data_IF_644866729838
#
_entry.id   IF_644866729838
#
_cell.length_a   1.000
_cell.length_b   1.000
_cell.length_c   1.000
_cell.angle_alpha   90.00
_cell.angle_beta   90.00
_cell.angle_gamma   90.00
#
_symmetry.space_group_name_H-M   'P 1'
#
loop_
_entity.id
_entity.type
_entity.pdbx_description
1 polymer ?
#
# COMPACT_ATOMS: atom_id res chain seq x y z
N UNK A 1 1.84 21.68 12.01
CA UNK A 1 3.22 21.64 13.04
C UNK A 1 3.82 20.39 12.30
N UNK A 2 5.27 20.20 12.44
CA UNK A 2 5.89 19.05 11.68
C UNK A 2 5.97 17.81 12.96
N UNK A 3 5.48 16.93 12.77
CA UNK A 3 5.69 15.50 13.47
C UNK A 3 6.92 14.97 14.08
N UNK A 4 6.88 14.59 14.71
CA UNK A 4 8.48 14.53 15.61
C UNK A 4 8.79 13.24 15.07
N UNK A 5 10.53 12.75 15.18
CA UNK A 5 10.83 12.08 14.79
C UNK A 5 10.20 10.68 15.08
N UNK A 6 10.01 10.36 16.31
CA UNK A 6 8.92 8.95 16.12
C UNK A 6 7.86 9.14 15.38
N UNK A 7 7.32 10.32 14.80
CA UNK A 7 6.24 9.69 14.11
C UNK A 7 6.24 9.68 13.00
N UNK A 8 7.20 10.37 12.65
CA UNK A 8 7.54 10.27 11.39
C UNK A 8 8.16 8.62 11.45
N UNK A 9 8.95 8.03 12.05
CA UNK A 9 9.06 6.79 12.20
C UNK A 9 8.22 5.94 11.91
N UNK A 10 6.99 6.24 12.63
CA UNK A 10 5.95 5.47 12.76
C UNK A 10 4.89 5.30 11.61
N UNK A 11 5.04 6.14 10.47
CA UNK A 11 4.88 7.00 9.34
C UNK A 11 5.02 6.58 8.65
N UNK A 12 6.45 6.07 8.06
CA UNK A 12 7.15 5.33 7.33
C UNK A 12 6.80 3.68 7.15
N UNK A 13 7.17 3.39 8.58
CA UNK A 13 6.58 1.88 8.98
C UNK A 13 5.27 1.61 8.62
N UNK A 14 3.94 2.29 9.22
CA UNK A 14 3.18 2.34 8.45
C UNK A 14 2.81 2.04 6.72
N UNK A 15 3.72 3.40 6.00
CA UNK A 15 3.57 2.98 4.40
C UNK A 15 4.23 1.97 4.00
N UNK A 16 4.82 1.33 4.81
CA UNK A 16 5.79 0.20 3.82
C UNK A 16 4.72 -1.07 4.46
N UNK A 17 4.23 -1.13 5.25
CA UNK A 17 3.09 -2.12 5.55
C UNK A 17 2.20 -1.95 4.49
N UNK A 18 1.27 -0.65 4.35
CA UNK A 18 0.69 -0.49 2.94
C UNK A 18 1.17 -0.92 1.57
N UNK A 19 2.56 -0.91 1.47
CA UNK A 19 3.16 -1.27 0.45
C UNK A 19 3.08 -2.85 0.21
N UNK A 20 3.53 -3.36 1.32
CA UNK A 20 2.91 -4.84 1.57
C UNK A 20 1.80 -5.50 0.84
N UNK A 21 0.84 -4.94 2.00
CA UNK A 21 -0.34 -5.18 1.94
C UNK A 21 -1.06 -4.94 0.02
N UNK A 22 -0.57 -3.97 -0.55
CA UNK A 22 -0.54 -3.79 -1.99
C UNK A 22 0.08 -5.30 -2.87
N UNK A 23 1.14 -5.35 -2.34
CA UNK A 23 2.18 -6.18 -3.06
C UNK A 23 1.18 -7.53 -2.65
N UNK A 24 0.54 -8.13 -1.85
CA UNK A 24 0.02 -9.26 -1.57
C UNK A 24 -1.40 -9.33 -2.06
N UNK A 25 -2.14 -8.26 -2.52
CA UNK A 25 -3.32 -8.36 -2.97
C UNK A 25 -2.98 -8.22 -4.71
N UNK A 26 -1.92 -7.94 -4.73
CA UNK A 26 -2.02 -7.91 -6.45
C UNK A 26 -1.23 -9.41 -6.85
N UNK A 27 -0.30 -9.78 -5.93
CA UNK A 27 0.40 -11.36 -6.11
C UNK A 27 -0.98 -12.19 -5.80
N UNK A 28 -1.85 -12.11 -5.06
CA UNK A 28 -2.75 -13.16 -4.90
C UNK A 28 -3.82 -13.15 -5.94
N UNK A 29 -4.18 -11.89 -6.68
CA UNK A 29 -4.97 -11.61 -7.85
C UNK A 29 -4.53 -12.44 -9.32
N UNK A 30 -3.13 -12.17 -9.38
CA UNK A 30 -2.07 -12.81 -10.35
C UNK A 30 -2.13 -14.34 -9.83
N UNK A 31 -2.54 -14.94 -8.80
CA UNK A 31 -2.38 -16.41 -8.99
C UNK A 31 -3.72 -17.23 -9.53
N UNK A 32 -5.08 -16.34 -9.80
CA UNK A 32 -6.47 -16.63 -10.21
C UNK A 32 -7.26 -15.93 -9.69
N UNK A 33 -8.38 -15.69 -10.19
CA UNK A 33 -9.30 -14.98 -9.72
C UNK A 33 -10.17 -15.11 -8.78
N UNK A 34 -10.35 -16.46 -8.30
CA UNK A 34 -10.68 -17.15 -7.58
C UNK A 34 -9.97 -17.86 -6.50
N UNK A 35 -8.53 -17.64 -6.22
CA UNK A 35 -7.96 -17.85 -5.38
C UNK A 35 -8.80 -17.71 -4.31
N UNK A 36 -8.14 -18.03 -2.91
CA UNK A 36 -8.51 -17.64 -1.61
C UNK A 36 -7.57 -16.60 -0.83
N UNK A 37 -7.77 -15.06 -0.51
CA UNK A 37 -6.63 -14.52 -0.17
C UNK A 37 -6.72 -14.76 1.16
N UNK A 38 -5.57 -15.68 1.65
CA UNK A 38 -5.42 -16.29 2.93
C UNK A 38 -4.60 -15.19 3.98
N UNK A 39 -4.34 -14.07 3.29
CA UNK A 39 -3.71 -13.48 3.98
C UNK A 39 -4.82 -12.52 4.70
N UNK A 40 -6.03 -11.98 3.87
CA UNK A 40 -6.96 -11.47 4.78
C UNK A 40 -8.22 -12.11 5.33
N UNK A 41 -7.84 -13.48 5.21
CA UNK A 41 -8.76 -14.49 6.16
C UNK A 41 -10.05 -14.75 5.11
N UNK A 42 -10.53 -14.03 3.97
CA UNK A 42 -11.70 -14.65 3.00
C UNK A 42 -11.69 -14.35 1.64
N UNK A 43 -12.51 -15.05 0.87
CA UNK A 43 -11.78 -14.87 -0.58
C UNK A 43 -12.60 -13.22 -0.86
N UNK A 44 -11.79 -12.43 -2.01
CA UNK A 44 -12.02 -11.51 -2.30
C UNK A 44 -11.98 -11.17 -3.86
N UNK A 45 -13.19 -10.62 -4.14
CA UNK A 45 -13.55 -10.27 -5.63
C UNK A 45 -12.37 -9.84 -6.22
N UNK A 46 -12.24 -9.53 -7.35
CA UNK A 46 -11.76 -8.52 -8.44
C UNK A 46 -12.20 -7.36 -8.16
N UNK A 47 -13.04 -6.70 -7.83
CA UNK A 47 -13.41 -5.17 -7.48
C UNK A 47 -13.42 -4.84 -5.66
N UNK A 48 -13.16 -5.90 -5.10
CA UNK A 48 -13.15 -6.17 -3.48
C UNK A 48 -11.66 -5.67 -3.22
N UNK A 49 -10.58 -5.97 -4.12
CA UNK A 49 -8.86 -6.18 -4.32
C UNK A 49 -8.76 -4.98 -4.98
N UNK A 50 -9.55 -4.75 -5.99
CA UNK A 50 -9.32 -3.17 -6.55
C UNK A 50 -9.22 -1.70 -4.97
N UNK A 51 -10.39 -2.38 -4.76
CA UNK A 51 -11.10 -1.25 -3.52
C UNK A 51 -9.81 -1.24 -2.07
N UNK A 52 -9.40 -2.25 -1.95
CA UNK A 52 -8.44 -2.37 -0.82
C UNK A 52 -7.06 -1.54 -1.29
N UNK A 53 -6.46 -2.28 -2.52
CA UNK A 53 -5.61 -1.60 -3.00
C UNK A 53 -5.81 -0.13 -3.22
N UNK A 54 -6.93 0.72 -3.51
CA UNK A 54 -7.42 1.99 -3.13
C UNK A 54 -7.21 2.88 -2.19
N UNK A 55 -7.66 2.27 -1.27
CA UNK A 55 -7.24 3.01 -0.08
C UNK A 55 -5.75 2.84 0.49
N UNK A 56 -5.18 2.09 0.00
CA UNK A 56 -3.95 1.48 0.67
C UNK A 56 -2.55 2.53 -0.08
N UNK A 57 -2.81 3.05 -1.42
CA UNK A 57 -2.55 3.62 -2.05
C UNK A 57 -2.55 5.33 -1.58
N UNK A 58 -4.00 5.54 -1.58
CA UNK A 58 -4.84 6.89 -1.15
C UNK A 58 -3.71 7.16 0.08
N UNK A 59 -3.73 6.06 1.26
CA UNK A 59 -2.63 6.85 2.39
C UNK A 59 -1.47 6.83 2.47
N UNK A 60 -0.74 5.75 1.07
CA UNK A 60 0.66 6.01 0.21
C UNK A 60 0.74 7.82 0.05
N UNK A 61 0.41 7.88 -0.82
CA UNK A 61 -0.01 9.54 -1.56
C UNK A 61 -0.14 10.18 -0.93
N UNK A 62 -1.03 10.73 -0.07
CA UNK A 62 -1.30 11.49 1.32
C UNK A 62 0.08 11.81 1.58
N UNK A 63 0.84 10.59 2.34
CA UNK A 63 1.74 10.55 3.18
C UNK A 63 2.94 11.58 2.61
N UNK A 64 2.75 10.93 1.28
CA UNK A 64 3.84 11.62 0.30
C UNK A 64 3.80 13.23 -0.17
N UNK A 65 2.69 13.81 0.21
CA UNK A 65 2.58 15.21 -0.09
C UNK A 65 2.85 15.72 1.25
N UNK A 66 3.25 15.54 2.11
CA UNK A 66 3.68 15.75 3.60
C UNK A 66 5.45 16.50 3.67
N UNK A 67 6.17 17.36 4.17
CA UNK A 67 7.31 18.11 3.82
C UNK A 67 8.27 17.85 4.62
N UNK A 68 7.74 17.25 5.81
CA UNK A 68 8.47 16.55 7.08
C UNK A 68 9.08 15.65 7.20
N UNK A 69 9.38 14.59 5.79
CA UNK A 69 10.29 13.71 5.81
C UNK A 69 11.62 14.14 5.69
N UNK A 70 12.56 13.06 6.52
CA UNK A 70 13.99 13.30 6.31
C UNK A 70 14.98 12.64 5.45
N UNK A 71 15.48 11.59 6.15
CA UNK A 71 15.95 10.46 5.13
C UNK A 71 15.35 9.22 4.52
N UNK A 72 14.47 8.85 4.96
CA UNK A 72 13.49 7.81 5.08
C UNK A 72 13.62 7.08 2.92
N UNK A 73 14.00 6.30 3.30
CA UNK A 73 13.82 5.44 1.65
C UNK A 73 12.19 5.09 1.29
N UNK A 74 11.91 5.68 0.24
CA UNK A 74 10.70 5.43 -0.49
C UNK A 74 10.58 5.11 -1.62
N UNK A 75 11.64 3.81 -2.14
CA UNK A 75 12.05 3.28 -3.51
C UNK A 75 10.77 2.19 -3.07
N UNK A 76 10.52 1.60 -2.48
CA UNK A 76 9.37 0.70 -2.16
C UNK A 76 7.92 0.91 -1.93
N UNK A 77 7.73 2.15 -1.30
CA UNK A 77 6.49 2.79 -1.60
C UNK A 77 6.37 3.24 -2.48
N UNK A 78 7.53 4.02 -3.38
CA UNK A 78 6.96 4.18 -4.77
C UNK A 78 7.06 3.22 -5.73
N UNK A 79 7.26 2.25 -5.87
CA UNK A 79 7.05 1.08 -6.84
C UNK A 79 5.51 0.06 -6.11
N UNK A 80 5.18 0.38 -5.36
CA UNK A 80 3.44 0.03 -4.42
C UNK A 80 3.08 0.75 -5.03
N UNK A 81 3.51 2.17 -5.43
CA UNK A 81 2.18 3.04 -6.11
C UNK A 81 2.12 2.93 -7.57
N UNK A 82 3.17 2.82 -8.24
CA UNK A 82 3.07 2.09 -9.76
C UNK A 82 2.27 1.29 -9.93
N UNK A 83 2.85 0.20 -9.06
CA UNK A 83 2.19 -1.34 -8.98
C UNK A 83 0.81 -0.93 -8.95
N UNK A 84 0.13 -0.34 -7.88
CA UNK A 84 -1.51 0.27 -7.74
C UNK A 84 -2.00 0.78 -8.49
N UNK A 85 -1.24 1.82 -9.20
CA UNK A 85 -1.72 2.60 -10.09
C UNK A 85 -2.17 1.78 -11.12
N UNK A 86 -1.36 0.60 -11.77
CA UNK A 86 -1.36 -0.29 -12.88
C UNK A 86 -2.58 -1.01 -12.58
N UNK A 87 -2.55 -1.62 -11.69
CA UNK A 87 -3.74 -2.82 -11.41
C UNK A 87 -4.55 -2.14 -11.38
N UNK A 88 -5.50 -1.08 -10.81
CA UNK A 88 -6.90 -0.45 -10.69
C UNK A 88 -7.10 0.63 -11.42
N UNK A 89 -6.33 0.39 -12.66
CA UNK A 89 -6.55 1.14 -14.30
C UNK A 89 -7.48 0.06 -14.77
#
# INVERSE_FOLDING_TARGET
>A
MSRTSDEIAKAHKACLDGASTINSVIATHTKGSNAVDTDFGYDMTHDEKKERVARSVSYLKYQKTLSDWTSEDFTVIDKAITDADAFTS
#
